data_IF_417434029245
#
_entry.id   IF_417434029245
#
_cell.length_a   1.000
_cell.length_b   1.000
_cell.length_c   1.000
_cell.angle_alpha   90.00
_cell.angle_beta   90.00
_cell.angle_gamma   90.00
#
_symmetry.space_group_name_H-M   'P 1'
#
loop_
_entity.id
_entity.type
_entity.pdbx_description
1 polymer ?
#
# COMPACT_ATOMS: atom_id res chain seq x y z
N UNK A 1 2.58 -39.47 -13.37
CA UNK A 1 1.94 -38.41 -14.06
C UNK A 1 3.18 -37.33 -13.95
N UNK A 2 4.00 -36.66 -14.49
CA UNK A 2 4.87 -35.63 -14.45
C UNK A 2 4.21 -34.35 -14.39
N UNK A 3 4.74 -33.64 -13.13
CA UNK A 3 3.66 -32.33 -12.79
C UNK A 3 4.77 -31.22 -13.98
N UNK A 4 4.25 -30.18 -13.57
CA UNK A 4 5.01 -29.19 -14.70
C UNK A 4 6.32 -28.76 -13.76
N UNK A 5 6.45 -29.11 -12.56
CA UNK A 5 7.53 -28.91 -12.09
C UNK A 5 7.66 -27.48 -11.53
N UNK A 6 7.04 -26.55 -11.99
CA UNK A 6 6.57 -25.11 -11.49
C UNK A 6 5.97 -24.62 -11.06
N UNK A 7 5.92 -23.37 -9.99
CA UNK A 7 5.17 -23.30 -8.73
C UNK A 7 4.58 -21.42 -9.22
N UNK A 8 5.40 -21.07 -10.57
CA UNK A 8 5.30 -19.93 -11.02
C UNK A 8 4.48 -19.71 -12.28
N UNK A 9 3.34 -19.00 -11.11
CA UNK A 9 1.60 -18.89 -12.24
C UNK A 9 2.15 -17.38 -12.49
N UNK A 10 2.44 -16.34 -13.47
CA UNK A 10 2.99 -15.28 -14.16
C UNK A 10 1.64 -14.85 -15.03
N UNK A 11 0.85 -13.95 -14.69
CA UNK A 11 0.20 -13.39 -16.06
C UNK A 11 0.74 -12.08 -16.34
N UNK A 12 0.97 -11.59 -17.52
CA UNK A 12 1.63 -11.03 -18.06
C UNK A 12 0.58 -9.58 -18.35
N UNK A 13 0.71 -8.54 -18.39
CA UNK A 13 -0.52 -7.43 -18.55
C UNK A 13 -1.85 -8.03 -19.97
N UNK A 14 -0.69 -8.22 -20.55
CA UNK A 14 -1.76 -8.43 -21.76
C UNK A 14 -2.49 -9.39 -21.33
N UNK A 15 -2.09 -10.58 -21.46
CA UNK A 15 -3.11 -12.21 -20.83
C UNK A 15 -4.29 -11.58 -19.95
N UNK A 16 -3.80 -10.68 -18.95
CA UNK A 16 -4.91 -10.25 -18.01
C UNK A 16 -5.61 -9.38 -18.75
N UNK A 17 -4.95 -8.58 -19.85
CA UNK A 17 -6.14 -8.07 -20.57
C UNK A 17 -6.93 -8.61 -21.38
N UNK A 18 -6.64 -9.67 -22.04
CA UNK A 18 -7.50 -10.57 -22.98
C UNK A 18 -8.08 -11.46 -22.50
N UNK A 19 -7.90 -12.17 -21.15
CA UNK A 19 -9.07 -12.86 -20.33
C UNK A 19 -10.29 -12.04 -20.23
N UNK A 20 -10.01 -10.48 -19.66
CA UNK A 20 -11.20 -9.71 -19.45
C UNK A 20 -12.08 -9.13 -20.57
N UNK A 21 -11.23 -8.98 -21.25
CA UNK A 21 -12.26 -8.60 -22.50
C UNK A 21 -13.02 -10.24 -23.17
N UNK A 22 -12.13 -11.43 -23.24
CA UNK A 22 -12.94 -12.53 -23.34
C UNK A 22 -14.57 -12.80 -22.45
N UNK A 23 -14.01 -12.47 -21.30
CA UNK A 23 -15.26 -12.26 -20.10
C UNK A 23 -16.18 -11.35 -20.47
N UNK A 24 -15.83 -10.44 -21.13
CA UNK A 24 -16.88 -9.52 -21.55
C UNK A 24 -17.54 -10.13 -22.78
N UNK A 25 -17.01 -10.69 -23.47
CA UNK A 25 -17.40 -11.43 -24.26
C UNK A 25 -16.99 -10.75 -25.90
N UNK A 26 -15.68 -10.03 -25.60
CA UNK A 26 -15.23 -9.60 -26.76
C UNK A 26 -13.74 -9.70 -26.50
N UNK A 27 -13.07 -9.57 -28.32
CA UNK A 27 -11.94 -9.69 -28.56
C UNK A 27 -10.94 -8.07 -28.43
N UNK A 28 -9.69 -8.42 -28.04
CA UNK A 28 -8.58 -7.17 -28.37
C UNK A 28 -8.29 -6.94 -29.65
N UNK A 29 -8.82 -6.02 -30.20
CA UNK A 29 -8.49 -6.01 -31.81
C UNK A 29 -7.78 -4.54 -32.01
N UNK A 30 -7.71 -3.59 -31.11
CA UNK A 30 -6.60 -2.73 -31.72
C UNK A 30 -5.54 -2.31 -30.73
N UNK A 31 -4.52 -1.98 -30.81
CA UNK A 31 -3.44 -1.06 -29.33
C UNK A 31 -4.63 -0.11 -28.88
N UNK A 32 -5.36 0.50 -29.19
CA UNK A 32 -6.61 1.65 -28.72
C UNK A 32 -6.80 0.46 -27.43
N UNK A 33 -7.60 -0.40 -27.58
CA UNK A 33 -8.62 -1.19 -26.96
C UNK A 33 -7.38 -1.89 -25.35
N UNK A 34 -6.60 -1.86 -25.74
CA UNK A 34 -5.53 -2.40 -24.89
C UNK A 34 -4.83 -1.16 -23.80
N UNK A 35 -4.71 0.08 -24.33
CA UNK A 35 -4.00 1.11 -23.88
C UNK A 35 -5.17 1.50 -22.90
N UNK A 36 -6.91 1.42 -23.58
CA UNK A 36 -8.00 1.98 -22.82
C UNK A 36 -7.91 0.76 -21.84
N UNK A 37 -7.72 -0.79 -21.66
CA UNK A 37 -7.98 -1.75 -20.95
C UNK A 37 -6.79 -1.25 -19.46
N UNK A 38 -5.48 -1.31 -20.01
CA UNK A 38 -4.47 -0.76 -19.38
C UNK A 38 -4.54 0.77 -18.26
N UNK A 39 -5.63 1.63 -18.74
CA UNK A 39 -5.93 2.68 -18.59
C UNK A 39 -7.13 2.74 -16.94
N UNK A 40 -7.77 1.42 -17.22
CA UNK A 40 -9.14 1.14 -16.74
C UNK A 40 -8.25 0.11 -15.83
N UNK A 41 -6.85 -0.71 -15.79
CA UNK A 41 -6.32 -1.68 -14.28
C UNK A 41 -5.29 -0.25 -13.75
N UNK A 42 -5.21 0.41 -14.38
CA UNK A 42 -4.47 1.50 -13.67
C UNK A 42 -5.52 2.36 -12.40
N UNK A 43 -6.63 2.62 -13.15
CA UNK A 43 -7.64 3.44 -12.31
C UNK A 43 -8.25 1.57 -10.83
N UNK A 44 -8.15 0.70 -11.14
CA UNK A 44 -8.70 -0.13 -10.51
C UNK A 44 -7.95 -0.19 -8.84
N UNK A 45 -6.18 -0.50 -9.51
CA UNK A 45 -5.41 -0.35 -8.76
C UNK A 45 -5.57 1.20 -7.36
N UNK A 46 -5.68 2.42 -8.10
CA UNK A 46 -6.28 3.19 -7.41
C UNK A 46 -7.29 2.83 -6.06
N UNK A 47 -8.52 2.53 -6.92
CA UNK A 47 -9.38 1.82 -5.97
C UNK A 47 -8.99 1.10 -4.91
N UNK A 48 -7.99 -0.34 -5.01
CA UNK A 48 -7.83 -1.07 -4.28
C UNK A 48 -6.98 -0.51 -3.17
N UNK A 49 -5.91 0.75 -3.71
CA UNK A 49 -5.33 1.38 -2.12
C UNK A 49 -6.42 2.02 -1.75
N UNK A 50 -6.77 2.40 -2.12
CA UNK A 50 -8.20 3.01 -1.01
C UNK A 50 -9.15 2.07 -0.20
N UNK A 51 -9.53 0.94 -0.81
CA UNK A 51 -10.30 0.05 0.13
C UNK A 51 -9.14 -0.54 1.48
N UNK A 52 -7.60 -0.30 1.25
CA UNK A 52 -6.82 -0.76 2.33
C UNK A 52 -6.68 -2.14 2.07
N UNK A 53 -6.12 -3.02 0.91
CA UNK A 53 -5.45 -3.80 0.71
C UNK A 53 -3.94 -3.26 0.57
N UNK A 54 -3.14 -3.91 1.77
CA UNK A 54 -2.04 -3.13 1.69
C UNK A 54 -0.46 -3.90 2.39
N UNK A 55 -0.91 -5.38 2.62
CA UNK A 55 -0.07 -5.97 3.39
C UNK A 55 1.29 -6.48 2.43
N UNK A 56 1.21 -6.82 1.65
CA UNK A 56 2.33 -7.10 0.47
C UNK A 56 3.10 -5.45 -0.28
N UNK A 57 2.03 -4.32 0.13
CA UNK A 57 2.95 -3.43 -0.10
C UNK A 57 3.29 -2.54 1.38
N UNK A 58 3.51 -3.26 2.40
CA UNK A 58 4.32 -2.71 3.59
C UNK A 58 5.82 -2.94 3.36
N UNK A 59 6.35 -1.74 3.19
CA UNK A 59 8.02 -1.73 3.29
C UNK A 59 8.42 -1.22 4.38
N UNK A 60 9.93 -1.10 4.27
CA UNK A 60 10.70 -0.35 5.83
C UNK A 60 11.92 0.15 4.38
N UNK A 61 11.89 1.30 5.22
CA UNK A 61 13.32 2.22 4.84
C UNK A 61 13.85 3.06 5.91
N UNK A 62 15.38 3.24 5.83
CA UNK A 62 15.95 4.01 7.35
C UNK A 62 16.41 5.39 6.62
N UNK A 63 16.60 6.26 7.20
CA UNK A 63 16.77 7.63 7.37
C UNK A 63 17.89 7.59 8.42
N UNK A 64 18.86 8.16 7.98
CA UNK A 64 20.20 8.84 8.96
C UNK A 64 20.01 10.70 9.00
N UNK A 65 19.22 10.17 10.14
CA UNK A 65 18.94 11.72 10.65
C UNK A 65 20.04 12.55 10.60
N UNK A 66 20.07 13.97 10.43
CA UNK A 66 20.61 15.12 10.62
C UNK A 66 20.25 15.97 11.53
N UNK A 67 21.34 16.43 12.48
CA UNK A 67 21.51 17.40 13.51
C UNK A 67 20.81 18.62 13.31
N UNK A 68 19.81 19.30 13.94
CA UNK A 68 18.47 19.97 13.87
C UNK A 68 17.80 20.07 12.46
N UNK A 69 17.70 19.03 11.71
CA UNK A 69 16.72 18.52 11.09
C UNK A 69 15.62 18.18 11.11
N UNK A 70 14.40 19.15 11.41
CA UNK A 70 13.23 19.16 11.51
C UNK A 70 12.15 17.60 10.70
N UNK A 71 12.11 17.82 9.62
CA UNK A 71 12.15 17.70 8.56
C UNK A 71 12.82 16.57 7.44
N UNK A 72 11.59 15.29 7.33
CA UNK A 72 12.71 14.64 6.34
C UNK A 72 11.80 14.66 5.38
N UNK A 73 11.90 14.88 3.83
CA UNK A 73 11.31 14.13 2.89
C UNK A 73 11.00 12.14 2.85
N UNK A 74 9.83 12.08 2.68
CA UNK A 74 9.69 10.76 2.08
C UNK A 74 9.56 10.67 0.54
N UNK A 75 10.05 9.10 0.02
CA UNK A 75 9.22 8.96 -1.42
C UNK A 75 8.12 9.44 -1.49
N UNK A 76 7.61 9.95 -2.91
CA UNK A 76 6.47 9.89 -3.71
C UNK A 76 5.38 8.77 -3.52
N UNK A 77 6.31 7.12 -3.45
CA UNK A 77 5.28 6.24 -3.12
C UNK A 77 4.47 5.90 -2.01
N UNK A 78 5.30 6.78 -0.66
CA UNK A 78 4.67 6.54 0.87
C UNK A 78 3.45 7.16 0.69
N UNK A 79 2.20 6.34 1.22
CA UNK A 79 0.56 6.39 1.34
C UNK A 79 0.40 7.11 3.09
N UNK A 80 1.20 5.66 3.48
CA UNK A 80 1.34 5.88 4.91
C UNK A 80 2.17 5.47 5.49
N UNK A 81 2.58 5.70 6.82
CA UNK A 81 3.49 5.36 7.93
C UNK A 81 2.56 4.21 9.10
N UNK A 82 3.16 3.30 9.10
CA UNK A 82 3.01 2.13 10.44
C UNK A 82 3.55 2.76 11.15
N UNK A 83 4.49 2.49 11.30
CA UNK A 83 5.59 2.28 12.82
C UNK A 83 6.67 3.03 12.16
N UNK A 84 7.39 3.61 13.19
CA UNK A 84 8.26 4.46 13.15
C UNK A 84 9.59 3.79 14.52
N UNK A 85 10.70 3.51 14.09
CA UNK A 85 11.65 3.09 15.24
C UNK A 85 12.76 3.85 15.31
N UNK A 86 13.28 4.20 16.28
CA UNK A 86 14.15 5.35 16.20
C UNK A 86 15.44 4.65 16.97
N UNK A 87 16.95 4.85 16.46
CA UNK A 87 17.97 3.82 16.59
C UNK A 87 18.92 4.45 16.93
N UNK A 88 19.23 4.42 18.30
CA UNK A 88 20.81 5.13 19.14
C UNK A 88 21.15 4.41 19.68
N UNK A 89 22.74 4.06 19.66
CA UNK A 89 23.45 3.48 19.97
C UNK A 89 23.16 2.15 20.09
N UNK A 90 22.59 1.35 18.61
CA UNK A 90 22.22 0.49 19.09
C UNK A 90 21.07 -0.39 19.78
N UNK A 91 19.70 0.72 20.72
CA UNK A 91 19.21 0.86 21.26
C UNK A 91 17.92 1.26 20.33
N UNK A 92 17.27 0.46 20.54
CA UNK A 92 15.61 0.87 19.57
C UNK A 92 14.82 1.26 20.06
N UNK A 93 14.30 2.38 20.44
CA UNK A 93 13.20 3.68 20.34
C UNK A 93 11.63 3.45 19.81
N UNK A 94 10.57 3.09 20.47
CA UNK A 94 9.48 3.75 19.74
C UNK A 94 9.03 5.21 19.76
N UNK A 95 8.39 5.49 18.43
CA UNK A 95 8.51 7.02 18.37
C UNK A 95 6.88 7.34 18.21
N UNK A 96 6.29 7.70 18.91
CA UNK A 96 4.90 8.00 18.44
C UNK A 96 4.33 8.87 17.38
N UNK A 97 3.16 8.27 16.71
CA UNK A 97 2.36 9.00 16.07
C UNK A 97 1.86 10.07 16.74
N UNK A 98 1.65 11.47 16.23
CA UNK A 98 0.85 12.33 16.79
C UNK A 98 0.08 12.96 15.34
N UNK A 99 -1.03 13.89 16.03
CA UNK A 99 -1.85 14.58 14.86
C UNK A 99 -1.27 15.81 14.72
N UNK A 100 -2.31 16.65 13.72
CA UNK A 100 -1.42 17.95 13.25
C UNK A 100 -1.56 18.44 14.27
N UNK A 101 -3.05 18.78 14.93
CA UNK A 101 -3.46 19.12 16.10
C UNK A 101 -2.42 19.69 17.43
N UNK A 102 -2.12 18.48 17.52
CA UNK A 102 -0.99 18.29 18.60
C UNK A 102 0.42 18.78 18.49
N UNK A 103 1.01 18.03 17.07
CA UNK A 103 2.03 18.68 16.31
C UNK A 103 1.84 20.40 16.55
N UNK A 104 1.07 21.06 15.89
CA UNK A 104 1.20 23.01 16.29
C UNK A 104 1.09 23.20 17.55
N UNK A 105 0.21 22.45 18.40
CA UNK A 105 0.23 22.73 19.80
C UNK A 105 1.30 22.76 20.70
N UNK A 106 2.79 22.03 19.77
CA UNK A 106 3.85 22.06 20.54
C UNK A 106 4.23 23.46 21.26
N UNK A 107 4.92 24.08 21.96
CA UNK A 107 5.24 25.32 22.72
C UNK A 107 6.24 25.46 22.03
N UNK A 108 7.40 24.13 22.17
CA UNK A 108 8.73 24.77 21.25
C UNK A 108 9.00 23.93 20.19
N UNK A 109 8.85 23.92 18.70
CA UNK A 109 9.01 22.70 18.18
C UNK A 109 10.64 22.42 17.55
N UNK A 110 11.63 23.37 18.05
CA UNK A 110 13.44 23.63 17.74
C UNK A 110 13.90 22.91 18.75
N UNK A 111 13.18 22.78 20.15
CA UNK A 111 13.70 21.88 21.12
C UNK A 111 14.35 20.39 20.45
N UNK A 112 15.74 20.63 20.84
CA UNK A 112 16.82 19.56 20.57
C UNK A 112 16.90 18.41 21.19
N UNK A 113 16.96 16.85 20.83
CA UNK A 113 16.80 16.08 21.70
C UNK A 113 16.89 14.50 20.84
N UNK A 114 16.52 13.43 21.11
CA UNK A 114 16.27 12.12 20.50
C UNK A 114 14.36 12.08 20.67
N UNK A 115 14.62 12.43 19.01
CA UNK A 115 13.41 12.27 18.52
C UNK A 115 12.40 11.19 19.12
N UNK A 116 11.13 11.59 19.61
CA UNK A 116 10.39 11.05 20.24
C UNK A 116 8.79 10.62 19.74
N UNK A 117 8.50 11.49 18.85
CA UNK A 117 6.95 11.99 18.70
C UNK A 117 7.11 12.21 16.72
N UNK A 118 6.64 11.81 16.18
CA UNK A 118 6.67 12.25 14.24
C UNK A 118 5.02 12.83 14.35
N UNK A 119 4.97 13.68 13.01
CA UNK A 119 3.47 14.11 12.36
C UNK A 119 4.01 13.70 11.08
N UNK A 120 2.96 13.62 10.07
CA UNK A 120 3.42 13.04 9.06
C UNK A 120 2.22 13.75 8.05
N UNK A 121 2.73 14.31 7.07
CA UNK A 121 2.08 15.05 6.05
C UNK A 121 2.24 15.14 4.77
N UNK A 122 1.01 14.09 4.93
CA UNK A 122 0.22 13.33 3.85
C UNK A 122 0.17 14.33 2.45
N UNK A 123 0.90 14.84 2.05
CA UNK A 123 0.70 15.85 0.92
C UNK A 123 1.25 14.86 -0.61
N UNK A 124 1.32 15.36 -1.75
CA UNK A 124 1.86 14.50 -2.99
C UNK A 124 3.45 14.33 -2.91
N UNK A 125 4.10 15.35 -2.01
CA UNK A 125 5.25 15.35 -1.57
C UNK A 125 4.99 14.97 -0.12
N UNK A 126 5.53 13.40 0.20
CA UNK A 126 5.28 13.35 1.79
C UNK A 126 6.08 14.16 2.91
N UNK A 127 5.88 14.60 3.89
CA UNK A 127 7.13 15.02 4.68
C UNK A 127 6.65 14.87 6.43
N UNK A 128 7.85 13.88 6.97
CA UNK A 128 8.40 13.70 8.25
C UNK A 128 8.22 15.01 9.04
N UNK A 129 8.05 14.88 10.05
CA UNK A 129 8.04 15.89 10.91
C UNK A 129 8.32 15.57 12.10
N UNK A 130 9.74 16.16 12.81
CA UNK A 130 9.83 15.20 13.72
C UNK A 130 10.11 16.23 14.84
N UNK A 131 9.92 15.40 16.25
CA UNK A 131 10.09 15.95 17.70
C UNK A 131 10.08 15.22 18.44
N UNK A 132 11.36 15.57 19.38
CA UNK A 132 12.30 16.19 19.31
C UNK A 132 13.14 16.50 18.26
N UNK A 133 13.82 17.58 17.37
CA UNK A 133 14.88 17.88 16.11
C UNK A 133 16.11 16.97 16.89
N UNK A 134 16.63 15.80 15.84
CA UNK A 134 18.18 15.35 16.21
C UNK A 134 18.75 16.08 16.32
N UNK A 135 19.51 16.00 17.95
CA UNK A 135 20.85 16.54 18.95
C UNK A 135 21.58 15.74 17.71
N UNK A 136 22.01 14.32 16.72
CA UNK A 136 23.29 13.79 16.35
C UNK A 136 22.93 13.90 15.05
N UNK A 137 23.72 13.65 14.40
CA UNK A 137 23.88 13.21 12.63
C UNK A 137 24.68 11.69 12.18
N UNK A 138 24.18 10.92 13.74
CA UNK A 138 24.95 9.29 13.62
C UNK A 138 23.33 8.56 13.81
N UNK A 139 22.35 8.46 14.32
CA UNK A 139 21.09 8.25 15.01
C UNK A 139 20.66 7.92 13.39
N UNK A 140 19.71 6.75 13.58
CA UNK A 140 19.03 6.31 12.44
C UNK A 140 17.31 6.19 12.53
N UNK A 141 16.71 6.19 11.64
CA UNK A 141 14.78 6.23 12.05
C UNK A 141 14.75 5.18 10.62
N UNK A 142 14.42 4.00 11.26
CA UNK A 142 13.67 2.93 10.35
C UNK A 142 12.34 3.37 10.46
N UNK A 143 11.67 3.39 9.39
CA UNK A 143 9.40 3.49 9.55
C UNK A 143 9.38 2.25 8.25
N UNK A 144 8.29 1.85 8.87
CA UNK A 144 7.90 1.02 8.03
C UNK A 144 6.31 1.55 7.25
N UNK A 145 6.39 1.34 6.27
CA UNK A 145 5.22 2.18 5.67
C UNK A 145 4.75 1.71 4.29
N UNK A 146 3.05 1.89 4.19
CA UNK A 146 2.85 1.57 3.07
C UNK A 146 2.47 2.13 1.54
N UNK A 147 3.32 1.22 0.80
CA UNK A 147 3.38 1.71 -0.45
C UNK A 147 2.52 1.92 -1.12
N UNK A 148 2.39 2.58 -2.10
CA UNK A 148 1.84 2.95 -3.44
C UNK A 148 1.73 1.48 -4.51
N UNK A 149 0.70 0.80 -4.85
CA UNK A 149 0.88 0.21 -5.94
C UNK A 149 1.47 0.53 -7.08
N UNK A 150 2.49 -0.34 -7.84
CA UNK A 150 2.70 0.04 -9.32
C UNK A 150 2.02 -0.03 -10.11
N UNK A 151 2.03 0.83 -11.03
CA UNK A 151 1.42 0.70 -12.11
C UNK A 151 1.29 0.00 -12.85
N UNK A 152 0.60 -1.15 -14.11
CA UNK A 152 0.26 -1.70 -14.86
C UNK A 152 1.90 -1.75 -15.83
N UNK A 153 2.59 -0.75 -16.22
CA UNK A 153 3.06 -0.90 -17.10
C UNK A 153 3.39 -0.85 -18.16
N UNK A 154 3.53 -1.85 -19.48
CA UNK A 154 3.66 -2.22 -20.55
C UNK A 154 2.78 -3.50 -21.15
N UNK A 155 2.39 -3.91 -22.08
CA UNK A 155 1.54 -5.15 -21.88
C UNK A 155 2.47 -6.75 -21.44
N UNK A 156 4.20 -6.51 -21.46
CA UNK A 156 5.03 -7.60 -21.07
C UNK A 156 5.47 -7.46 -19.44
N UNK A 157 4.89 -6.66 -19.23
CA UNK A 157 5.03 -6.48 -18.02
C UNK A 157 4.59 -7.69 -16.74
N UNK A 158 4.65 -8.14 -15.71
CA UNK A 158 3.92 -8.67 -14.74
C UNK A 158 3.12 -7.64 -13.49
N UNK A 159 2.30 -7.33 -13.12
CA UNK A 159 1.66 -6.83 -11.64
C UNK A 159 2.53 -6.87 -10.67
N UNK A 160 2.85 -6.56 -9.55
CA UNK A 160 3.27 -6.61 -8.39
C UNK A 160 2.43 -7.42 -7.80
N UNK A 161 1.50 -7.93 -7.48
CA UNK A 161 0.60 -8.19 -7.01
C UNK A 161 0.30 -9.68 -6.85
N UNK A 162 0.64 -10.58 -4.79
CA UNK A 162 0.78 -11.95 -4.91
C UNK A 162 -0.68 -12.56 -5.86
N UNK A 163 -0.33 -13.95 -6.39
CA UNK A 163 -1.01 -14.81 -6.82
C UNK A 163 -2.64 -14.84 -6.78
N UNK A 164 -2.58 -14.87 -5.09
CA UNK A 164 -4.36 -14.84 -4.94
C UNK A 164 -5.08 -13.40 -5.69
N UNK A 165 -4.29 -12.74 -6.19
CA UNK A 165 -5.46 -11.49 -6.20
C UNK A 165 -6.00 -11.33 -7.81
N UNK A 166 -5.02 -12.47 -8.72
CA UNK A 166 -4.95 -12.51 -10.45
C UNK A 166 -6.43 -12.83 -10.36
N UNK A 167 -6.89 -13.69 -9.63
CA UNK A 167 -8.80 -13.76 -10.29
C UNK A 167 -9.53 -12.41 -9.81
N UNK A 168 -9.44 -11.76 -9.00
CA UNK A 168 -9.86 -10.54 -8.67
C UNK A 168 -9.41 -9.91 -9.97
N UNK A 169 -8.14 -9.31 -9.86
CA UNK A 169 -7.89 -8.41 -11.04
C UNK A 169 -8.65 -8.82 -12.53
N UNK A 170 -8.45 -9.64 -12.98
CA UNK A 170 -9.15 -10.10 -14.18
C UNK A 170 -10.70 -9.90 -13.93
N UNK A 171 -11.49 -10.39 -13.15
CA UNK A 171 -12.57 -10.12 -12.62
C UNK A 171 -12.64 -8.76 -12.67
N UNK A 172 -12.00 -7.65 -12.51
CA UNK A 172 -12.06 -6.05 -11.75
C UNK A 172 -12.23 -5.49 -13.49
N UNK A 173 -10.81 -5.89 -13.50
CA UNK A 173 -10.88 -5.38 -15.02
C UNK A 173 -11.99 -5.79 -15.96
N UNK A 174 -12.47 -7.12 -16.34
CA UNK A 174 -14.11 -7.17 -16.88
C UNK A 174 -15.11 -6.18 -15.83
N UNK A 175 -14.79 -6.02 -15.21
CA UNK A 175 -16.21 -4.99 -14.95
C UNK A 175 -15.89 -3.54 -15.40
N UNK A 176 -14.77 -2.92 -15.10
CA UNK A 176 -14.36 -1.74 -15.53
C UNK A 176 -14.27 -1.38 -17.24
N UNK A 177 -14.18 -2.39 -17.71
CA UNK A 177 -14.17 -2.89 -19.25
C UNK A 177 -15.33 -2.93 -19.86
N UNK A 178 -16.54 -3.50 -19.18
CA UNK A 178 -17.86 -3.66 -19.09
C UNK A 178 -18.83 -2.16 -19.20
N UNK A 179 -18.72 -1.95 -18.09
CA UNK A 179 -18.73 0.07 -18.16
C UNK A 179 -18.38 0.84 -19.71
N UNK A 180 -17.58 0.45 -20.20
CA UNK A 180 -17.41 0.97 -21.67
C UNK A 180 -17.90 0.13 -23.11
N UNK A 181 -18.05 -1.31 -23.03
CA UNK A 181 -17.86 -2.17 -23.98
C UNK A 181 -18.76 -3.12 -23.95
N UNK A 182 -19.80 -2.99 -22.48
CA UNK A 182 -20.40 -4.88 -22.17
C UNK A 182 -21.49 -3.96 -21.31
N UNK A 183 -22.39 -2.89 -21.35
CA UNK A 183 -23.15 -2.40 -20.27
C UNK A 183 -24.22 -3.75 -20.08
N UNK A 184 -24.44 -4.86 -20.50
CA UNK A 184 -25.57 -5.33 -20.40
C UNK A 184 -24.93 -6.69 -19.05
N UNK A 185 -23.48 -6.79 -19.51
CA UNK A 185 -22.81 -7.76 -18.34
C UNK A 185 -22.53 -6.84 -17.17
N UNK A 186 -22.54 -5.97 -17.06
CA UNK A 186 -22.33 -4.67 -15.75
C UNK A 186 -22.83 -5.42 -14.77
N UNK A 187 -23.57 -5.86 -14.67
CA UNK A 187 -24.51 -6.56 -13.10
C UNK A 187 -23.56 -7.81 -12.71
N UNK A 188 -23.28 -8.73 -13.28
CA UNK A 188 -22.80 -9.57 -13.05
C UNK A 188 -21.35 -9.96 -13.06
N UNK A 189 -20.76 -8.99 -13.99
CA UNK A 189 -19.49 -8.62 -13.77
C UNK A 189 -19.14 -8.22 -12.38
N UNK A 190 -20.28 -7.26 -12.20
CA UNK A 190 -19.76 -6.50 -10.98
C UNK A 190 -20.19 -7.28 -9.62
N UNK A 191 -20.83 -8.18 -9.93
CA UNK A 191 -21.37 -9.59 -8.75
C UNK A 191 -19.96 -9.92 -8.41
N UNK A 192 -19.53 -11.11 -9.39
CA UNK A 192 -18.16 -11.87 -9.68
C UNK A 192 -17.28 -10.90 -8.95
N UNK A 193 -16.75 -9.40 -9.64
CA UNK A 193 -15.56 -9.10 -9.09
C UNK A 193 -15.92 -8.60 -7.10
N UNK A 194 -16.73 -8.46 -6.96
CA UNK A 194 -16.84 -7.93 -5.69
C UNK A 194 -16.66 -9.16 -4.81
N UNK A 195 -17.35 -10.26 -5.36
CA UNK A 195 -16.69 -11.80 -4.75
C UNK A 195 -15.73 -12.09 -4.74
N UNK A 196 -14.59 -12.14 -6.06
CA UNK A 196 -13.57 -12.28 -5.65
C UNK A 196 -12.69 -11.29 -5.01
N UNK A 197 -12.85 -10.23 -4.92
CA UNK A 197 -12.54 -9.01 -4.21
C UNK A 197 -12.16 -9.69 -2.50
N UNK A 198 -13.63 -9.69 -2.23
CA UNK A 198 -13.71 -9.85 -1.25
C UNK A 198 -13.25 -11.69 -0.20
N UNK A 199 -12.84 -12.84 -1.11
CA UNK A 199 -11.98 -13.66 -0.77
C UNK A 199 -10.83 -13.22 -1.11
N UNK A 200 -10.15 -12.42 -2.06
CA UNK A 200 -8.71 -11.75 -1.80
C UNK A 200 -8.17 -10.94 -0.61
N UNK A 201 -9.36 -10.65 0.05
CA UNK A 201 -9.22 -9.13 1.59
C UNK A 201 -9.02 -10.33 2.35
N UNK A 202 -10.00 -11.52 2.69
CA UNK A 202 -10.05 -12.10 3.69
C UNK A 202 -8.72 -13.05 3.81
N UNK A 203 -8.20 -13.59 2.88
CA UNK A 203 -7.14 -13.94 2.13
C UNK A 203 -5.61 -12.82 3.17
N UNK A 204 -6.15 -11.86 2.72
CA UNK A 204 -5.32 -10.41 2.92
C UNK A 204 -5.38 -10.25 4.31
N UNK A 205 -6.05 -10.57 5.45
CA UNK A 205 -6.24 -10.51 6.40
C UNK A 205 -5.01 -10.87 7.43
N UNK A 206 -4.55 -9.80 8.23
CA UNK A 206 -3.14 -10.20 9.18
C UNK A 206 -3.96 -11.85 10.28
N UNK A 207 -3.58 -12.90 10.04
CA UNK A 207 -3.92 -14.14 10.78
C UNK A 207 -3.41 -14.07 12.27
N UNK A 208 -3.30 -12.52 12.77
CA UNK A 208 -2.45 -12.38 14.29
C UNK A 208 -3.79 -12.66 15.55
N UNK A 209 -3.53 -13.67 16.32
CA UNK A 209 -4.47 -14.10 17.46
C UNK A 209 -4.45 -12.25 18.18
N UNK A 210 -5.40 -11.57 18.26
CA UNK A 210 -5.53 -10.63 18.87
C UNK A 210 -5.67 -11.61 20.32
N UNK A 211 -4.41 -11.34 21.47
CA UNK A 211 -4.75 -11.45 22.37
C UNK A 211 -5.14 -10.49 23.34
N UNK A 212 -6.13 -10.11 23.92
CA UNK A 212 -6.58 -9.19 24.67
C UNK A 212 -6.16 -9.21 26.58
N UNK A 213 -5.10 -8.76 26.66
CA UNK A 213 -4.66 -8.56 28.06
C UNK A 213 -5.19 -7.82 28.81
N UNK A 214 -6.17 -7.84 29.96
CA UNK A 214 -6.63 -6.65 30.85
C UNK A 214 -5.03 -5.99 31.20
N UNK A 215 -5.59 -4.60 31.23
CA UNK A 215 -3.98 -3.62 31.55
C UNK A 215 -4.11 -3.97 32.97
N UNK A 216 -3.45 -4.51 33.73
CA UNK A 216 -3.26 -4.27 35.53
C UNK A 216 -3.06 -2.93 36.14
N UNK A 217 -2.80 -1.23 35.09
CA UNK A 217 -2.19 -0.45 35.32
C UNK A 217 -2.99 0.38 36.24
N UNK A 218 -4.71 -0.13 36.35
CA UNK A 218 -5.63 0.21 37.04
C UNK A 218 -5.95 -0.31 38.42
N UNK A 219 -5.02 -1.20 38.73
CA UNK A 219 -5.16 -2.08 40.25
C UNK A 219 -4.37 -1.39 41.70
N UNK A 220 -3.42 -0.40 41.33
CA UNK A 220 -2.27 0.16 42.34
C UNK A 220 -3.33 1.59 43.01
N UNK A 221 -4.20 1.10 43.67
CA UNK A 221 -4.76 2.02 45.12
C UNK A 221 -4.01 2.44 45.96
#
# INVERSE_FOLDING_TARGET
MATSGTRDFNLDVGEIIEEAYERCGLEVRTGYDAKSARRSLNLMFADWANRGLNLWTVSSAVITLTKGKKQEPLSADVIDILDVVYTRDGTDYEVQRISRGDYVTLPNKDTEGRTSQYYLDRQISPLLNLWAVPDNSVDTLTYYYVRRIEDAGTLVNTAVLPFRFFPCMVAGLAYYLSMKRAPDRLQILKSVYEEEFQRAADEDEGRTALKLQPSMRYLRV
#
